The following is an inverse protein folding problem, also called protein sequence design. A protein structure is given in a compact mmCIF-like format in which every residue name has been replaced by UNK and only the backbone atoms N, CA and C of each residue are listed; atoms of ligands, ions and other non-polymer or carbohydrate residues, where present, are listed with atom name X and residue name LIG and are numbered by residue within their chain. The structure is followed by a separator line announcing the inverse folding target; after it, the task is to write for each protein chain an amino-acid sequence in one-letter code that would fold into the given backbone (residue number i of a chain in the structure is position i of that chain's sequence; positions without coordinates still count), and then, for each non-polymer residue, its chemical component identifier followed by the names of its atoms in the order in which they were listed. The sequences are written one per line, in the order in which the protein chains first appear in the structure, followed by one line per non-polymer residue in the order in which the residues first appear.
data_IF_648438041717
#
_entry.id   IF_648438041717
#
_cell.length_a   1.000
_cell.length_b   1.000
_cell.length_c   1.000
_cell.angle_alpha   90.00
_cell.angle_beta   90.00
_cell.angle_gamma   90.00
#
_symmetry.space_group_name_H-M   'P 1'
#
loop_
_entity.id
_entity.type
_entity.pdbx_description
1 polymer ?
#
# COMPACT_ATOMS: atom_id res chain seq x y z
N UNK A 1 -47.05 -14.33 41.00
CA UNK A 1 -48.62 -14.49 41.67
C UNK A 1 -48.37 -16.30 42.14
N UNK A 2 -48.49 -16.53 43.48
CA UNK A 2 -48.60 -17.53 43.63
C UNK A 2 -50.12 -18.40 43.68
N UNK A 3 -49.68 -19.95 43.29
CA UNK A 3 -50.91 -21.08 42.95
C UNK A 3 -52.14 -21.13 43.74
N UNK A 4 -52.60 -22.45 43.87
CA UNK A 4 -53.58 -22.41 44.53
C UNK A 4 -53.06 -23.10 46.16
N UNK A 5 -51.89 -23.12 46.36
CA UNK A 5 -51.44 -23.39 48.02
C UNK A 5 -50.48 -22.21 48.34
N UNK A 6 -50.36 -20.85 47.35
CA UNK A 6 -49.72 -20.30 47.83
C UNK A 6 -47.94 -19.86 47.81
N UNK A 7 -47.49 -20.68 46.86
CA UNK A 7 -46.32 -21.51 46.93
C UNK A 7 -45.55 -20.28 45.76
N UNK A 8 -44.69 -19.73 46.45
CA UNK A 8 -43.85 -18.43 45.83
C UNK A 8 -42.26 -18.61 45.93
N UNK A 9 -41.98 -19.90 46.52
CA UNK A 9 -40.49 -20.26 46.66
C UNK A 9 -39.54 -20.79 45.14
N UNK A 10 -38.74 -20.49 44.96
CA UNK A 10 -38.48 -21.07 43.82
C UNK A 10 -37.30 -21.43 44.51
N UNK A 11 -37.07 -23.16 44.23
CA UNK A 11 -35.80 -23.51 44.87
C UNK A 11 -34.78 -24.04 43.41
N UNK A 12 -34.61 -23.90 42.58
CA UNK A 12 -33.82 -23.81 41.83
C UNK A 12 -34.58 -23.27 40.14
N UNK A 13 -34.10 -22.59 39.74
CA UNK A 13 -34.03 -22.16 37.69
C UNK A 13 -33.11 -22.16 37.26
N UNK A 14 -32.90 -22.49 35.66
CA UNK A 14 -32.27 -22.32 35.00
C UNK A 14 -32.18 -21.06 34.20
N UNK A 15 -30.99 -20.98 33.75
CA UNK A 15 -30.43 -19.86 33.13
C UNK A 15 -30.10 -20.15 31.58
N UNK A 16 -30.63 -19.02 30.67
CA UNK A 16 -30.30 -19.17 29.17
C UNK A 16 -29.85 -17.64 29.27
N UNK A 17 -28.62 -17.78 28.36
CA UNK A 17 -28.54 -16.18 27.71
C UNK A 17 -28.36 -16.18 25.96
N UNK A 18 -28.03 -15.30 25.62
CA UNK A 18 -28.28 -14.87 23.82
C UNK A 18 -26.93 -13.94 23.91
N UNK A 19 -26.04 -14.23 22.96
CA UNK A 19 -24.68 -12.62 22.38
C UNK A 19 -25.40 -12.78 21.41
N UNK A 20 -25.09 -11.12 21.46
CA UNK A 20 -24.85 -10.43 20.12
C UNK A 20 -23.47 -10.33 19.88
N UNK A 21 -22.83 -10.25 18.40
CA UNK A 21 -21.61 -10.78 18.16
C UNK A 21 -21.63 -9.36 16.97
N UNK A 22 -20.21 -9.28 16.50
CA UNK A 22 -19.68 -8.20 14.85
C UNK A 22 -17.89 -8.78 15.30
N UNK A 23 -17.37 -8.32 14.07
CA UNK A 23 -16.26 -8.05 13.97
C UNK A 23 -15.08 -6.74 13.81
N UNK A 24 -14.46 -6.91 14.23
CA UNK A 24 -13.45 -6.00 14.13
C UNK A 24 -12.23 -6.58 13.69
N UNK A 25 -11.94 -5.46 12.25
CA UNK A 25 -11.28 -5.91 11.17
C UNK A 25 -10.11 -5.22 11.55
N UNK A 26 -8.52 -5.71 11.28
CA UNK A 26 -7.78 -4.63 11.46
C UNK A 26 -7.02 -5.05 10.15
N UNK A 27 -6.27 -4.15 9.56
CA UNK A 27 -5.55 -3.84 8.35
C UNK A 27 -4.09 -3.83 8.56
N UNK A 28 -2.50 -4.29 8.43
CA UNK A 28 -1.77 -3.60 8.70
C UNK A 28 -0.72 -3.88 7.61
N UNK A 29 0.41 -3.29 7.27
CA UNK A 29 0.95 -3.14 6.36
C UNK A 29 0.39 -2.14 5.63
N UNK A 30 0.78 -2.06 4.01
CA UNK A 30 2.59 -2.26 4.01
C UNK A 30 3.34 -1.57 4.50
N UNK A 31 4.85 -2.05 4.76
CA UNK A 31 5.48 -1.11 5.48
C UNK A 31 6.19 0.19 4.28
N UNK A 32 6.18 -0.05 3.11
CA UNK A 32 6.80 0.78 2.25
C UNK A 32 5.37 0.73 1.83
N UNK A 33 4.39 2.05 1.22
CA UNK A 33 2.72 2.07 0.72
C UNK A 33 3.59 2.81 -1.12
N UNK A 34 4.12 2.97 -1.67
CA UNK A 34 4.66 3.17 -3.11
C UNK A 34 5.44 2.69 -3.15
N UNK A 35 5.13 1.71 -4.83
CA UNK A 35 5.76 1.16 -5.74
C UNK A 35 5.87 1.88 -7.35
N UNK A 36 6.65 0.91 -7.99
CA UNK A 36 6.61 1.44 -9.53
C UNK A 36 5.06 0.59 -9.90
N UNK A 37 4.35 1.23 -10.94
CA UNK A 37 3.51 0.68 -12.18
C UNK A 37 3.65 -0.37 -12.62
N UNK A 38 2.44 -1.24 -12.58
CA UNK A 38 2.45 -2.58 -13.14
C UNK A 38 2.74 -3.34 -11.76
N UNK A 39 3.55 -2.93 -10.86
CA UNK A 39 3.35 -4.08 -10.04
C UNK A 39 2.64 -4.32 -8.89
N UNK A 40 2.07 -5.63 -8.28
CA UNK A 40 0.84 -5.86 -7.66
C UNK A 40 1.07 -5.60 -6.46
N UNK A 41 0.45 -5.13 -5.79
CA UNK A 41 0.26 -4.40 -4.05
C UNK A 41 0.97 -5.84 -3.21
N UNK A 42 1.92 -5.82 -2.78
CA UNK A 42 1.99 -6.67 -1.84
C UNK A 42 2.33 -5.82 -0.13
N UNK A 43 2.66 -7.01 0.76
CA UNK A 43 2.75 -6.71 2.04
C UNK A 43 1.02 -6.55 2.79
N UNK A 44 -0.03 -6.12 2.56
CA UNK A 44 -1.28 -5.69 3.22
C UNK A 44 -1.51 -7.17 3.84
N UNK A 45 -1.71 -7.39 5.50
CA UNK A 45 -1.94 -8.70 6.20
C UNK A 45 -3.19 -7.82 6.64
N UNK A 46 -4.52 -8.79 6.54
CA UNK A 46 -6.07 -8.68 6.77
C UNK A 46 -6.01 -9.41 8.05
N UNK A 47 -6.62 -9.39 9.51
CA UNK A 47 -7.21 -10.35 10.22
C UNK A 47 -8.43 -9.65 10.67
N UNK A 48 -9.11 -10.20 12.04
CA UNK A 48 -10.84 -10.00 12.77
C UNK A 48 -10.41 -10.77 14.16
N UNK A 49 -11.17 -10.23 14.39
CA UNK A 49 -11.45 -10.52 15.87
C UNK A 49 -13.25 -10.80 16.34
N UNK A 50 -13.85 -11.54 16.90
CA UNK A 50 -14.68 -11.00 17.34
C UNK A 50 -15.23 -10.07 18.56
N UNK A 51 -15.76 -9.41 18.59
CA UNK A 51 -16.44 -8.33 19.49
C UNK A 51 -16.99 -8.29 20.82
N UNK A 52 -17.17 -9.79 21.27
CA UNK A 52 -17.48 -10.08 22.70
C UNK A 52 -17.16 -10.69 23.34
N UNK A 53 -15.29 -11.07 22.62
CA UNK A 53 -14.53 -12.31 23.50
C UNK A 53 -13.19 -11.67 23.16
N UNK A 54 -13.17 -11.31 21.97
CA UNK A 54 -11.67 -10.59 21.31
C UNK A 54 -10.98 -12.39 20.85
N UNK A 55 -11.81 -13.39 20.73
CA UNK A 55 -11.01 -14.19 20.10
C UNK A 55 -10.78 -14.14 18.60
N UNK A 56 -9.75 -14.69 18.32
CA UNK A 56 -9.49 -14.56 16.80
C UNK A 56 -10.60 -14.85 15.51
N UNK A 57 -11.14 -14.65 14.74
CA UNK A 57 -11.73 -14.54 13.43
C UNK A 57 -11.15 -16.11 12.69
N UNK A 58 -11.68 -16.70 12.67
CA UNK A 58 -11.79 -18.39 11.70
C UNK A 58 -12.34 -18.17 10.78
N UNK A 59 -13.32 -17.26 10.31
CA UNK A 59 -13.40 -17.16 8.96
C UNK A 59 -12.36 -17.08 7.68
N UNK A 60 -13.37 -16.23 6.77
CA UNK A 60 -12.60 -15.82 5.47
C UNK A 60 -13.26 -14.04 5.39
N UNK A 61 -11.95 -13.72 5.13
CA UNK A 61 -12.48 -11.72 4.96
C UNK A 61 -11.87 -11.48 3.12
N UNK A 62 -13.22 -10.66 2.49
CA UNK A 62 -12.86 -10.66 1.37
C UNK A 62 -12.55 -9.23 1.19
N UNK A 63 -11.24 -8.96 0.54
CA UNK A 63 -11.12 -7.39 0.15
C UNK A 63 -11.82 -6.50 -0.87
N UNK A 64 -11.70 -5.48 -1.02
CA UNK A 64 -12.49 -4.81 -2.03
C UNK A 64 -11.72 -5.11 -3.23
N UNK A 65 -10.78 -5.48 -3.27
CA UNK A 65 -9.40 -5.97 -4.16
C UNK A 65 -7.85 -6.50 -3.87
N UNK A 66 -7.66 -7.64 -4.23
CA UNK A 66 -6.37 -8.56 -4.42
C UNK A 66 -5.12 -8.73 -5.03
N UNK A 67 -5.40 -8.22 -6.58
CA UNK A 67 -4.74 -8.10 -7.82
C UNK A 67 -4.79 -6.74 -8.62
N UNK A 68 -4.65 -5.61 -7.96
CA UNK A 68 -4.78 -4.30 -8.22
C UNK A 68 -2.93 -3.98 -8.47
N UNK A 69 -2.59 -3.55 -9.46
CA UNK A 69 -1.10 -3.18 -9.90
C UNK A 69 -1.21 -1.79 -10.72
N UNK A 70 -2.60 -0.89 -10.66
CA UNK A 70 -2.40 0.64 -10.79
C UNK A 70 -2.64 0.70 -12.18
N UNK A 71 -2.46 -0.47 -13.45
CA UNK A 71 -3.07 -0.37 -14.76
C UNK A 71 -2.28 0.61 -15.19
N UNK A 72 -1.09 0.85 -15.19
CA UNK A 72 0.14 1.42 -15.66
C UNK A 72 -0.13 3.27 -15.53
N UNK A 73 -0.63 3.53 -14.72
CA UNK A 73 -1.16 4.79 -14.04
C UNK A 73 -0.68 5.05 -12.46
N UNK A 74 -0.20 6.59 -12.40
CA UNK A 74 -0.12 6.74 -11.14
C UNK A 74 -1.30 7.04 -10.34
N UNK A 75 -1.87 6.76 -9.57
CA UNK A 75 -2.66 6.25 -8.52
C UNK A 75 -2.46 5.57 -7.02
N UNK A 76 -3.42 6.49 -6.49
CA UNK A 76 -3.26 5.83 -4.86
C UNK A 76 -4.36 5.03 -5.02
N UNK A 77 -4.95 3.68 -4.53
CA UNK A 77 -6.17 2.79 -4.19
C UNK A 77 -6.20 2.38 -2.43
N UNK A 78 -7.15 2.56 -2.31
CA UNK A 78 -7.27 2.14 -0.62
C UNK A 78 -7.97 0.82 -0.75
N UNK A 79 -7.48 -0.09 0.03
CA UNK A 79 -8.17 -1.40 0.24
C UNK A 79 -8.51 -1.58 1.75
N UNK A 80 -9.85 -2.05 1.70
CA UNK A 80 -10.80 -2.52 2.70
C UNK A 80 -11.39 -3.51 3.18
N UNK A 81 -11.86 -4.55 3.71
CA UNK A 81 -13.03 -5.55 3.76
C UNK A 81 -13.94 -5.19 3.70
N UNK A 82 -15.32 -5.89 2.66
CA UNK A 82 -15.96 -5.74 2.02
C UNK A 82 -16.83 -6.96 2.27
N UNK A 83 -16.75 -7.93 3.40
CA UNK A 83 -17.20 -8.83 3.62
C UNK A 83 -16.58 -9.88 4.39
N UNK A 84 -17.43 -10.94 5.08
CA UNK A 84 -16.69 -11.83 6.27
C UNK A 84 -17.44 -12.98 6.28
N UNK A 85 -17.53 -14.24 6.28
CA UNK A 85 -18.21 -15.24 6.00
C UNK A 85 -17.39 -16.73 6.63
N UNK A 86 -18.02 -17.19 6.68
CA UNK A 86 -17.40 -19.11 6.63
C UNK A 86 -17.01 -19.43 8.06
N UNK A 87 -17.23 -18.91 8.83
CA UNK A 87 -16.72 -18.76 10.20
C UNK A 87 -17.48 -19.82 11.43
N UNK A 88 -17.14 -20.23 11.96
CA UNK A 88 -17.72 -21.38 13.74
C UNK A 88 -19.11 -20.74 13.68
N UNK A 89 -19.79 -19.16 13.66
CA UNK A 89 -20.40 -18.70 14.76
C UNK A 89 -21.59 -18.39 13.49
N UNK A 90 -21.22 -18.24 12.29
CA UNK A 90 -21.88 -17.43 10.83
C UNK A 90 -21.83 -16.21 11.61
N UNK A 91 -20.93 -15.30 11.73
CA UNK A 91 -21.20 -13.86 12.01
C UNK A 91 -20.59 -13.39 10.74
N UNK A 92 -21.39 -12.46 9.93
CA UNK A 92 -20.86 -11.64 9.15
C UNK A 92 -20.98 -10.26 9.62
N UNK A 93 -21.44 -9.34 10.29
CA UNK A 93 -21.71 -8.33 10.60
C UNK A 93 -19.95 -7.55 10.83
N UNK A 94 -19.63 -6.31 10.20
CA UNK A 94 -18.47 -5.89 10.08
C UNK A 94 -18.73 -4.81 11.39
N UNK A 95 -18.27 -4.39 12.57
CA UNK A 95 -18.67 -3.18 13.22
C UNK A 95 -17.58 -2.77 12.85
N UNK A 96 -16.06 -2.45 12.93
CA UNK A 96 -15.27 -1.82 12.50
C UNK A 96 -14.26 -2.48 11.59
N UNK A 97 -13.93 -1.36 10.71
CA UNK A 97 -13.36 -1.90 9.55
C UNK A 97 -12.57 -0.66 9.38
N UNK A 98 -11.07 -1.61 9.40
CA UNK A 98 -9.75 -0.94 9.43
C UNK A 98 -9.51 -0.71 7.33
N UNK A 99 -8.69 0.09 6.92
CA UNK A 99 -8.11 0.87 6.01
C UNK A 99 -6.76 0.84 5.75
N UNK A 100 -6.28 0.57 4.56
CA UNK A 100 -5.20 0.98 4.00
C UNK A 100 -4.66 1.33 2.44
N UNK A 101 -3.63 1.46 2.29
CA UNK A 101 -3.76 2.26 0.63
C UNK A 101 -2.31 1.65 0.17
N UNK A 102 -2.27 1.66 -1.25
CA UNK A 102 -1.01 1.74 -1.66
C UNK A 102 -1.00 2.86 -2.91
N UNK A 103 -0.04 3.35 -2.91
CA UNK A 103 0.47 4.35 -4.67
C UNK A 103 1.47 3.68 -5.38
N UNK A 104 1.05 3.45 -6.18
CA UNK A 104 1.41 3.54 -7.80
C UNK A 104 1.90 4.97 -8.74
N UNK A 105 3.78 4.64 -8.73
CA UNK A 105 4.27 6.09 -8.74
C UNK A 105 5.10 5.88 -10.04
N UNK A 106 5.24 6.35 -10.87
CA UNK A 106 6.79 7.18 -11.98
C UNK A 106 7.29 8.13 -11.29
N UNK A 107 8.53 8.50 -12.56
CA UNK A 107 9.40 9.54 -12.36
C UNK A 107 9.71 10.30 -13.65
N UNK A 108 9.36 11.58 -13.26
CA UNK A 108 9.49 12.67 -14.06
C UNK A 108 11.22 13.31 -13.56
N UNK A 109 11.74 12.91 -15.05
CA UNK A 109 13.57 13.17 -14.80
C UNK A 109 13.37 14.26 -15.53
N UNK A 110 14.34 15.30 -15.01
CA UNK A 110 14.56 16.31 -15.76
C UNK A 110 16.21 16.45 -15.96
N UNK A 111 16.58 16.17 -17.27
CA UNK A 111 18.50 16.62 -17.05
C UNK A 111 18.53 18.54 -17.97
N UNK A 112 19.26 18.80 -17.08
CA UNK A 112 19.77 20.10 -17.48
C UNK A 112 21.75 20.10 -17.65
N UNK A 113 21.63 21.76 -18.64
CA UNK A 113 23.00 21.35 -18.73
C UNK A 113 23.36 20.18 -20.49
N UNK A 114 24.58 20.51 -20.33
CA UNK A 114 25.90 20.97 -20.12
C UNK A 114 25.65 22.67 -20.59
N UNK A 115 26.20 23.66 -19.53
CA UNK A 115 26.91 24.83 -20.13
C UNK A 115 26.77 25.28 -20.89
N UNK A 116 27.92 24.70 -21.74
CA UNK A 116 28.13 24.77 -23.05
C UNK A 116 28.54 23.31 -24.04
N UNK A 117 27.84 23.44 -24.96
CA UNK A 117 27.46 22.63 -25.91
C UNK A 117 28.28 22.04 -26.90
N UNK A 118 29.36 22.65 -26.78
CA UNK A 118 30.84 22.33 -27.80
C UNK A 118 32.17 22.43 -26.82
N UNK A 119 32.72 21.50 -26.58
CA UNK A 119 33.89 21.60 -25.74
C UNK A 119 34.80 21.14 -27.32
N UNK A 120 35.83 21.45 -26.08
CA UNK A 120 37.65 21.48 -26.64
C UNK A 120 37.83 19.63 -26.56
N UNK A 121 38.54 19.17 -27.21
CA UNK A 121 38.94 17.78 -27.94
C UNK A 121 39.66 17.97 -26.25
N UNK A 122 39.27 16.93 -25.38
CA UNK A 122 40.26 16.16 -24.23
C UNK A 122 39.82 17.42 -23.00
N UNK A 123 38.90 18.27 -23.20
CA UNK A 123 37.89 19.15 -21.89
C UNK A 123 37.00 18.31 -21.52
N UNK A 124 36.65 18.14 -20.32
CA UNK A 124 35.69 17.38 -19.49
C UNK A 124 34.48 18.57 -19.83
N UNK A 125 33.14 18.02 -19.97
CA UNK A 125 32.11 18.63 -20.36
C UNK A 125 31.32 18.90 -19.03
N UNK A 126 31.22 20.21 -18.17
CA UNK A 126 30.97 20.66 -17.11
C UNK A 126 29.21 20.81 -16.76
N UNK A 127 28.84 20.85 -15.58
CA UNK A 127 27.33 21.81 -15.86
C UNK A 127 26.19 20.49 -16.36
N UNK A 128 26.13 19.54 -16.59
CA UNK A 128 25.31 18.14 -16.58
C UNK A 128 24.62 18.29 -15.02
N UNK A 129 23.53 18.50 -14.91
CA UNK A 129 22.51 18.03 -13.49
C UNK A 129 21.64 17.09 -13.69
N UNK A 130 21.32 16.19 -12.85
CA UNK A 130 19.96 14.97 -13.60
C UNK A 130 18.88 15.43 -11.99
N UNK A 131 18.05 15.42 -12.30
CA UNK A 131 16.97 15.29 -11.01
C UNK A 131 16.10 14.50 -11.39
N UNK A 132 15.32 14.25 -10.55
CA UNK A 132 13.56 13.73 -10.42
C UNK A 132 13.08 13.99 -9.64
N UNK A 133 11.11 13.74 -9.76
CA UNK A 133 10.33 14.50 -9.07
C UNK A 133 9.39 12.90 -9.00
N UNK A 134 8.89 12.68 -8.10
CA UNK A 134 7.47 11.74 -8.01
C UNK A 134 6.45 11.86 -8.25
N UNK A 135 5.68 11.42 -9.33
CA UNK A 135 4.32 12.28 -10.53
C UNK A 135 3.46 12.02 -9.28
N UNK A 136 3.42 11.41 -8.46
CA UNK A 136 1.86 11.34 -7.48
C UNK A 136 1.88 12.68 -6.21
N UNK A 137 3.00 13.08 -6.26
CA UNK A 137 3.06 14.22 -4.83
C UNK A 137 3.65 15.28 -5.65
N UNK A 138 4.83 15.21 -6.64
CA UNK A 138 5.58 15.95 -7.10
C UNK A 138 7.02 16.41 -5.85
N UNK A 139 7.28 14.86 -5.30
CA UNK A 139 8.23 15.22 -4.25
C UNK A 139 9.52 14.96 -4.94
N UNK A 140 10.58 15.82 -4.17
CA UNK A 140 12.00 15.26 -4.93
C UNK A 140 12.27 13.99 -4.71
N UNK A 141 12.92 13.19 -5.95
CA UNK A 141 13.30 12.09 -5.56
C UNK A 141 14.94 11.91 -4.99
N UNK A 142 14.85 11.05 -3.87
CA UNK A 142 15.67 11.05 -3.17
C UNK A 142 16.73 9.82 -3.27
N UNK A 143 16.19 8.69 -4.20
CA UNK A 143 17.30 7.70 -4.72
C UNK A 143 18.14 8.10 -5.45
N UNK A 144 18.78 7.14 -5.87
CA UNK A 144 20.30 7.00 -6.68
C UNK A 144 19.59 7.00 -8.36
N UNK A 145 19.97 7.97 -9.24
CA UNK A 145 19.46 8.40 -10.56
C UNK A 145 21.02 8.36 -11.22
N UNK A 146 21.36 6.69 -12.41
CA UNK A 146 22.22 6.56 -13.17
C UNK A 146 22.07 7.14 -14.91
N UNK A 147 23.17 7.56 -15.03
CA UNK A 147 23.12 7.80 -16.65
C UNK A 147 23.80 7.02 -17.34
N UNK A 148 23.36 6.94 -18.67
CA UNK A 148 24.25 6.19 -19.41
C UNK A 148 25.72 6.04 -20.00
N UNK A 149 26.05 7.10 -19.67
CA UNK A 149 27.30 7.21 -19.75
C UNK A 149 27.97 8.31 -18.32
N UNK A 150 29.02 8.14 -18.07
CA UNK A 150 29.83 8.86 -17.29
C UNK A 150 31.25 9.37 -17.56
N UNK A 151 31.69 9.33 -19.10
CA UNK A 151 32.32 9.74 -19.91
C UNK A 151 31.97 11.16 -19.97
N UNK A 152 32.55 12.43 -19.69
CA UNK A 152 32.63 13.85 -20.28
C UNK A 152 33.33 14.23 -21.13
N UNK A 153 34.58 13.63 -21.93
CA UNK A 153 35.05 14.49 -22.55
C UNK A 153 35.85 13.94 -24.38
N UNK A 154 34.72 13.08 -24.11
CA UNK A 154 34.66 12.69 -25.97
C UNK A 154 35.65 11.55 -26.32
N UNK A 155 36.45 11.05 -25.13
CA UNK A 155 37.95 10.24 -25.31
C UNK A 155 38.75 10.21 -26.61
N UNK A 156 38.57 11.65 -26.17
CA UNK A 156 39.73 12.68 -26.95
C UNK A 156 39.20 12.55 -28.51
N UNK A 157 38.32 11.91 -29.19
CA UNK A 157 37.55 12.09 -30.27
C UNK A 157 36.84 13.33 -31.17
N UNK A 158 36.59 13.78 -31.98
CA UNK A 158 35.28 14.53 -32.63
C UNK A 158 34.32 13.48 -32.64
N UNK A 159 33.63 14.01 -31.50
CA UNK A 159 32.09 12.78 -31.11
C UNK A 159 30.76 13.98 -30.90
N UNK A 160 29.66 13.14 -30.94
CA UNK A 160 28.52 14.04 -30.13
C UNK A 160 27.67 12.88 -29.78
N UNK A 161 27.77 12.82 -27.86
CA UNK A 161 27.70 12.00 -27.09
C UNK A 161 26.01 12.74 -26.48
N UNK A 162 25.00 11.70 -26.03
CA UNK A 162 24.37 11.99 -25.63
C UNK A 162 23.92 11.21 -24.21
N UNK A 163 23.63 12.25 -23.40
CA UNK A 163 23.01 11.95 -22.15
C UNK A 163 21.84 11.61 -21.67
N UNK A 164 21.35 10.30 -21.20
CA UNK A 164 20.08 9.80 -20.86
C UNK A 164 20.41 9.41 -19.27
N UNK A 165 18.77 8.93 -18.88
CA UNK A 165 18.94 8.14 -17.48
C UNK A 165 18.87 6.43 -18.04
N UNK A 166 19.80 5.77 -17.82
CA UNK A 166 19.72 4.11 -17.64
C UNK A 166 19.11 3.36 -16.30
N UNK A 167 19.22 4.11 -15.42
CA UNK A 167 18.25 3.84 -14.22
C UNK A 167 18.06 4.94 -13.05
N UNK A 168 16.63 4.67 -12.27
CA UNK A 168 16.52 5.22 -11.76
C UNK A 168 15.83 4.00 -10.14
#
# INVERSE_FOLDING_TARGET
SGDTYGITTIGTNDETFIIWDSLTITITGPTDNRQNLNANASGIVVSAVYDFDGSTFDGILTLNQTDYDGDGTVVRWGYTVVSAAGDTYGITTINVNDETYMIWDSLTITITGPTDNRQNLNANASGIVVSAIYDYDGAVFDGTITLNNTDFDGDGTAVRWGYTVSNA
#
